data_IF_475312433406
#
_entry.id   IF_475312433406
#
_cell.length_a   1.000
_cell.length_b   1.000
_cell.length_c   1.000
_cell.angle_alpha   90.00
_cell.angle_beta   90.00
_cell.angle_gamma   90.00
#
_symmetry.space_group_name_H-M   'P 1'
#
loop_
_entity.id
_entity.type
_entity.pdbx_description
1 polymer ?
#
# COMPACT_ATOMS: atom_id res chain seq x y z
N UNK A 1 -16.22 -30.17 26.50
CA UNK A 1 -15.75 -28.99 26.36
C UNK A 1 -15.38 -27.73 27.08
N UNK A 2 -14.31 -27.42 27.53
CA UNK A 2 -14.27 -26.45 28.12
C UNK A 2 -14.80 -24.65 28.10
N UNK A 3 -16.00 -24.27 28.98
CA UNK A 3 -16.51 -23.08 28.54
C UNK A 3 -15.81 -22.62 28.34
N UNK A 4 -16.20 -21.08 27.54
CA UNK A 4 -15.34 -19.91 26.77
C UNK A 4 -14.81 -19.27 28.28
N UNK A 5 -15.13 -18.82 29.45
CA UNK A 5 -14.81 -18.40 30.32
C UNK A 5 -13.17 -19.21 30.46
N UNK A 6 -13.45 -20.54 30.77
CA UNK A 6 -12.10 -21.30 31.25
C UNK A 6 -11.19 -20.76 30.34
N UNK A 7 -11.01 -21.06 28.85
CA UNK A 7 -10.82 -21.18 27.82
C UNK A 7 -9.50 -20.15 28.03
N UNK A 8 -10.76 -18.73 28.36
CA UNK A 8 -9.76 -17.29 28.24
C UNK A 8 -9.01 -17.21 29.77
N UNK A 9 -9.53 -17.71 30.82
CA UNK A 9 -8.31 -17.95 31.69
C UNK A 9 -7.59 -18.26 31.57
N UNK A 10 -6.89 -19.86 31.18
CA UNK A 10 -5.86 -20.54 30.23
C UNK A 10 -5.45 -19.66 29.04
N UNK A 11 -5.90 -19.67 28.48
CA UNK A 11 -5.01 -18.33 27.34
C UNK A 11 -4.36 -17.24 27.99
N UNK A 12 -5.10 -16.69 29.07
CA UNK A 12 -4.25 -15.69 30.08
C UNK A 12 -3.12 -15.83 30.90
N UNK A 13 -3.35 -16.99 31.21
CA UNK A 13 -2.30 -17.51 32.12
C UNK A 13 -1.05 -17.68 31.50
N UNK A 14 -1.29 -18.66 30.20
CA UNK A 14 -0.45 -19.20 29.26
C UNK A 14 0.31 -17.79 28.67
N UNK A 15 -0.07 -16.90 28.55
CA UNK A 15 0.66 -15.18 28.15
C UNK A 15 1.51 -14.99 29.31
N UNK A 16 0.66 -14.91 30.77
CA UNK A 16 1.80 -14.91 31.32
C UNK A 16 2.95 -15.54 31.78
N UNK A 17 2.47 -16.86 31.46
CA UNK A 17 4.19 -17.67 31.80
C UNK A 17 5.31 -17.43 30.51
N UNK A 18 4.52 -17.30 29.92
CA UNK A 18 5.24 -16.76 28.04
C UNK A 18 5.87 -15.89 27.65
N UNK A 19 5.53 -14.61 29.14
CA UNK A 19 6.00 -13.50 29.16
C UNK A 19 5.44 -12.25 27.69
N UNK A 20 4.43 -13.04 26.88
CA UNK A 20 3.80 -12.30 25.64
C UNK A 20 3.34 -11.41 25.83
N UNK A 21 2.67 -10.35 25.23
CA UNK A 21 2.33 -9.21 25.07
C UNK A 21 0.74 -9.57 25.14
N UNK A 22 0.52 -8.95 26.22
CA UNK A 22 -1.22 -9.47 27.10
C UNK A 22 -1.88 -8.19 26.49
N UNK A 23 -2.90 -8.21 25.48
CA UNK A 23 -3.94 -7.76 25.25
C UNK A 23 -5.13 -8.32 24.67
N UNK A 24 -6.55 -8.08 25.24
CA UNK A 24 -7.73 -8.73 24.27
C UNK A 24 -7.68 -9.31 23.30
N UNK A 25 -7.05 -9.12 22.36
CA UNK A 25 -7.31 -9.74 20.55
C UNK A 25 -6.29 -11.12 20.85
N UNK A 26 -4.83 -10.91 21.47
CA UNK A 26 -4.21 -12.16 21.56
C UNK A 26 -4.78 -13.04 22.69
N UNK A 27 -5.35 -12.49 23.85
CA UNK A 27 -6.07 -13.72 24.78
C UNK A 27 -7.29 -14.57 24.04
N UNK A 28 -8.10 -13.34 23.14
CA UNK A 28 -9.18 -14.28 22.32
C UNK A 28 -8.13 -14.96 21.43
N UNK A 29 -7.08 -14.70 20.43
CA UNK A 29 -6.70 -15.87 19.63
C UNK A 29 -5.83 -16.90 20.25
N UNK A 30 -5.31 -17.03 21.54
CA UNK A 30 -4.40 -18.09 22.19
C UNK A 30 -5.85 -19.09 22.96
N UNK A 31 -6.95 -18.50 23.39
CA UNK A 31 -7.67 -19.44 23.57
C UNK A 31 -8.70 -19.98 22.73
N UNK A 32 -8.42 -19.67 20.92
CA UNK A 32 -9.29 -19.95 20.02
C UNK A 32 -10.31 -19.47 20.02
N UNK A 33 -11.18 -18.57 20.54
CA UNK A 33 -12.55 -17.92 20.71
C UNK A 33 -12.88 -16.58 19.10
N UNK A 34 -13.92 -16.60 19.10
CA UNK A 34 -14.48 -15.28 18.19
C UNK A 34 -13.74 -13.87 18.82
N UNK A 35 -13.27 -13.23 17.81
CA UNK A 35 -13.11 -12.19 17.89
C UNK A 35 -14.31 -11.16 18.94
N UNK A 36 -13.96 -10.67 20.28
CA UNK A 36 -14.88 -9.73 20.86
C UNK A 36 -15.62 -10.49 22.10
N UNK A 37 -15.04 -12.23 22.27
CA UNK A 37 -15.65 -12.71 23.18
C UNK A 37 -15.34 -12.10 24.29
N UNK A 38 -14.39 -11.55 24.71
CA UNK A 38 -14.04 -11.52 25.92
C UNK A 38 -15.07 -10.10 26.13
N UNK A 39 -15.36 -9.45 25.47
CA UNK A 39 -16.90 -8.04 26.03
C UNK A 39 -17.42 -9.01 27.11
N UNK A 40 -17.89 -10.23 26.63
CA UNK A 40 -19.25 -10.96 27.35
C UNK A 40 -18.41 -11.52 28.85
N UNK A 41 -17.14 -10.86 29.18
CA UNK A 41 -16.88 -11.28 30.74
C UNK A 41 -15.75 -10.13 30.78
N UNK A 42 -17.08 -8.64 31.40
CA UNK A 42 -16.05 -7.88 32.16
C UNK A 42 -14.82 -8.25 33.41
N UNK A 43 -14.99 -9.21 34.16
CA UNK A 43 -14.17 -9.09 34.88
C UNK A 43 -12.72 -9.99 34.09
N UNK A 44 -12.36 -10.43 33.22
CA UNK A 44 -11.61 -11.22 32.64
C UNK A 44 -11.17 -9.59 31.46
N UNK A 45 -11.66 -9.21 31.34
CA UNK A 45 -11.49 -7.64 30.09
C UNK A 45 -10.89 -6.73 31.47
N UNK A 46 -11.60 -6.24 32.15
CA UNK A 46 -10.35 -5.49 33.38
C UNK A 46 -9.24 -5.90 33.62
N UNK A 47 -9.28 -7.69 34.08
CA UNK A 47 -7.95 -8.21 34.73
C UNK A 47 -6.62 -7.95 33.32
N UNK A 48 -6.83 -8.44 31.76
CA UNK A 48 -6.71 -8.20 30.68
C UNK A 48 -5.83 -6.88 30.57
N UNK A 49 -7.09 -5.71 31.07
CA UNK A 49 -6.01 -4.47 30.70
C UNK A 49 -5.52 -4.03 31.56
N UNK A 50 -5.79 -4.23 33.20
CA UNK A 50 -4.30 -4.18 34.17
C UNK A 50 -3.35 -4.37 34.02
N UNK A 51 -3.56 -6.14 33.97
CA UNK A 51 -2.35 -7.04 33.25
C UNK A 51 -1.68 -6.29 31.56
N UNK A 52 -2.23 -5.25 30.92
CA UNK A 52 -1.63 -4.96 29.93
C UNK A 52 -1.04 -3.54 29.86
N UNK A 53 -1.70 -2.82 31.62
CA UNK A 53 -1.22 -2.03 32.26
C UNK A 53 0.15 -1.94 32.88
N UNK A 54 -0.20 -3.19 33.68
CA UNK A 54 1.33 -3.72 34.46
C UNK A 54 2.82 -4.03 32.96
N UNK A 55 2.41 -4.57 31.92
CA UNK A 55 3.17 -4.63 30.80
C UNK A 55 3.82 -3.24 30.22
N UNK A 56 2.83 -2.37 30.34
CA UNK A 56 2.95 -0.80 29.63
C UNK A 56 3.96 -0.31 30.13
N UNK A 57 4.14 -0.23 31.70
CA UNK A 57 4.91 0.34 33.20
C UNK A 57 5.91 0.29 32.57
N UNK A 58 6.82 1.10 31.85
CA UNK A 58 8.31 1.02 31.43
C UNK A 58 9.17 0.09 32.52
N UNK A 59 9.48 -0.93 32.68
CA UNK A 59 10.72 -1.48 33.13
C UNK A 59 11.96 -0.38 32.60
N UNK A 60 12.39 0.26 34.28
CA UNK A 60 13.33 1.16 34.52
C UNK A 60 14.71 0.59 33.81
N UNK A 61 14.89 -0.90 33.52
CA UNK A 61 16.24 -1.82 32.84
C UNK A 61 15.70 -2.14 31.46
N UNK A 62 14.72 -1.77 30.79
CA UNK A 62 14.69 -2.12 29.03
C UNK A 62 15.41 -0.80 28.82
N UNK A 63 16.46 -1.55 27.77
CA UNK A 63 17.10 -0.58 27.10
C UNK A 63 16.25 0.23 26.15
N UNK A 64 16.56 1.47 26.01
CA UNK A 64 15.59 2.58 25.44
C UNK A 64 16.10 1.72 24.07
N UNK A 65 14.63 0.92 23.79
CA UNK A 65 14.58 0.66 22.33
C UNK A 65 14.33 1.94 21.75
N UNK A 66 15.41 2.85 20.46
CA UNK A 66 14.70 3.84 20.32
C UNK A 66 13.43 3.97 19.40
N UNK A 67 12.75 4.53 19.76
CA UNK A 67 11.56 4.86 19.45
C UNK A 67 12.15 5.94 18.12
N UNK A 68 12.01 4.82 16.90
CA UNK A 68 12.74 5.51 15.40
C UNK A 68 12.12 6.89 15.30
N UNK A 69 13.25 7.86 15.97
CA UNK A 69 12.75 9.52 15.20
C UNK A 69 12.26 9.25 14.40
N UNK A 70 10.93 9.65 14.76
CA UNK A 70 9.50 10.30 13.33
C UNK A 70 10.87 11.57 13.10
N UNK A 71 11.24 11.19 11.67
CA UNK A 71 11.79 12.26 10.95
C UNK A 71 11.07 13.64 10.81
N UNK A 72 10.98 14.40 12.06
CA UNK A 72 10.25 15.77 11.41
C UNK A 72 11.79 16.12 10.60
N UNK A 73 11.36 15.63 9.20
CA UNK A 73 12.44 16.25 8.24
C UNK A 73 12.20 17.62 8.05
N UNK A 74 13.50 17.97 8.38
CA UNK A 74 13.69 19.68 8.56
C UNK A 74 12.76 20.39 7.83
N UNK A 75 11.92 20.95 8.08
CA UNK A 75 11.25 21.84 7.25
C UNK A 75 12.08 22.38 5.86
N UNK A 76 13.01 22.96 5.93
CA UNK A 76 13.58 22.93 4.39
C UNK A 76 14.01 21.86 3.56
N UNK A 77 14.18 21.07 4.35
CA UNK A 77 14.31 19.52 3.28
C UNK A 77 12.76 19.24 2.48
N UNK A 78 11.93 19.99 3.20
CA UNK A 78 10.37 19.66 3.04
C UNK A 78 10.30 20.55 1.67
N UNK A 79 10.47 21.84 1.93
CA UNK A 79 10.45 23.21 0.89
C UNK A 79 11.32 22.67 0.43
N UNK A 80 12.66 22.18 -0.28
CA UNK A 80 13.33 21.73 -1.40
C UNK A 80 12.95 20.84 -1.72
N UNK A 81 12.22 20.01 -1.40
CA UNK A 81 11.49 18.71 -2.00
C UNK A 81 9.96 18.88 -2.60
N UNK A 82 9.44 20.16 -2.19
CA UNK A 82 8.37 20.62 -2.87
C UNK A 82 8.73 21.64 -4.26
N UNK A 83 9.76 22.46 -4.01
CA UNK A 83 10.32 22.86 -5.12
C UNK A 83 10.68 22.11 -6.53
N UNK A 84 11.37 21.04 -6.24
CA UNK A 84 12.31 19.61 -6.79
C UNK A 84 10.40 19.47 -7.62
N UNK A 85 9.35 18.76 -6.83
CA UNK A 85 8.06 18.22 -7.46
C UNK A 85 7.54 19.19 -8.53
N UNK A 86 7.53 20.22 -7.97
CA UNK A 86 6.74 21.55 -8.83
C UNK A 86 7.59 21.56 -10.24
N UNK A 87 9.15 21.50 -9.99
CA UNK A 87 9.90 21.58 -11.90
C UNK A 87 9.43 19.76 -12.22
N UNK A 88 9.89 18.99 -11.12
CA UNK A 88 9.41 17.51 -12.50
C UNK A 88 8.14 17.60 -12.76
N UNK A 89 6.86 18.09 -12.18
CA UNK A 89 5.71 18.44 -12.89
C UNK A 89 5.52 19.21 -14.02
N UNK A 90 6.30 20.31 -14.26
CA UNK A 90 6.13 21.54 -15.12
C UNK A 90 7.01 20.56 -16.39
N UNK A 91 8.31 20.25 -15.90
CA UNK A 91 9.08 19.24 -16.86
C UNK A 91 8.08 17.91 -17.53
N UNK A 92 7.83 17.41 -16.85
CA UNK A 92 6.78 16.02 -17.59
C UNK A 92 5.74 16.29 -18.26
N UNK A 93 5.08 17.59 -17.65
CA UNK A 93 3.77 18.28 -18.29
C UNK A 93 4.16 18.71 -19.93
N UNK A 94 5.39 19.48 -20.20
CA UNK A 94 6.13 19.69 -21.02
C UNK A 94 6.16 18.51 -22.20
N UNK A 95 7.06 17.53 -21.59
CA UNK A 95 7.34 16.48 -22.67
C UNK A 95 5.93 16.01 -22.77
N UNK A 96 4.89 15.80 -22.30
CA UNK A 96 3.50 15.23 -22.36
C UNK A 96 3.24 16.35 -23.57
N UNK A 97 3.14 17.25 -23.51
CA UNK A 97 2.84 18.18 -24.86
C UNK A 97 4.11 18.04 -26.07
N UNK A 98 4.78 18.30 -25.75
CA UNK A 98 5.64 17.62 -26.86
C UNK A 98 5.54 16.25 -27.93
N UNK A 99 5.58 15.09 -27.14
CA UNK A 99 5.05 13.95 -27.46
C UNK A 99 3.20 14.14 -27.99
N UNK A 100 2.94 14.25 -27.81
CA UNK A 100 1.79 14.62 -28.53
C UNK A 100 1.52 15.27 -29.67
N UNK A 101 2.41 16.68 -29.91
CA UNK A 101 2.28 17.38 -30.93
C UNK A 101 3.12 16.34 -31.55
N UNK A 102 4.32 15.66 -31.33
CA UNK A 102 4.90 14.62 -32.55
C UNK A 102 3.96 13.51 -32.76
N UNK A 103 3.20 13.37 -32.03
CA UNK A 103 2.17 12.00 -32.42
C UNK A 103 0.92 12.40 -33.80
N UNK A 104 0.57 13.63 -33.13
CA UNK A 104 -0.63 14.61 -34.34
C UNK A 104 0.42 14.73 -35.56
N UNK A 105 2.16 14.96 -35.41
CA UNK A 105 2.18 15.36 -36.85
C UNK A 105 2.40 14.00 -37.56
N UNK A 106 2.94 13.00 -36.55
CA UNK A 106 3.35 11.48 -37.38
C UNK A 106 1.94 10.81 -37.79
N UNK A 107 0.74 11.49 -37.61
CA UNK A 107 -0.59 11.09 -37.69
C UNK A 107 -0.53 11.75 -39.07
N UNK A 108 -0.39 13.13 -39.05
CA UNK A 108 -0.25 13.98 -40.33
C UNK A 108 0.22 13.56 -41.65
N UNK A 109 1.37 13.00 -41.57
CA UNK A 109 2.22 12.54 -42.59
C UNK A 109 2.10 11.13 -43.04
N UNK A 110 1.80 10.61 -42.23
CA UNK A 110 0.95 9.29 -42.30
C UNK A 110 -0.12 9.10 -43.57
N UNK A 111 -1.17 9.83 -43.15
CA UNK A 111 -2.39 10.50 -44.24
C UNK A 111 -1.91 10.73 -45.21
N UNK A 112 -0.81 11.86 -45.17
CA UNK A 112 0.10 12.29 -46.77
C UNK A 112 0.17 11.40 -47.49
N UNK A 113 1.54 10.08 -46.77
CA UNK A 113 2.17 9.12 -46.84
C UNK A 113 0.72 8.23 -48.21
N UNK A 114 -0.30 8.20 -46.92
CA UNK A 114 -1.41 7.12 -47.46
C UNK A 114 -1.67 7.48 -49.20
N UNK A 115 -2.72 8.91 -48.79
CA UNK A 115 -3.13 9.99 -50.21
C UNK A 115 -1.95 9.74 -51.30
N UNK A 116 -0.82 9.94 -50.76
CA UNK A 116 0.61 10.34 -52.25
C UNK A 116 0.44 8.62 -52.75
N UNK A 117 0.18 7.35 -51.84
CA UNK A 117 0.43 6.10 -52.64
C UNK A 117 -0.59 5.88 -53.12
N UNK A 118 -2.16 6.11 -53.00
CA UNK A 118 -3.20 6.22 -53.45
C UNK A 118 -3.57 6.67 -55.06
N UNK A 119 -2.59 7.78 -54.91
CA UNK A 119 -2.78 8.74 -55.89
C UNK A 119 -1.70 8.48 -57.03
N UNK A 120 -0.45 7.89 -56.53
CA UNK A 120 0.42 7.08 -57.73
C UNK A 120 -0.10 5.50 -57.80
N UNK A 121 -0.84 5.25 -57.40
CA UNK A 121 -1.62 3.81 -57.78
C UNK A 121 -2.24 3.90 -59.23
N UNK A 122 -1.49 4.33 -59.89
CA UNK A 122 -1.97 4.47 -61.47
C UNK A 122 -1.44 3.32 -62.00
N UNK A 123 -1.47 2.39 -62.26
CA UNK A 123 -1.40 1.39 -63.73
C UNK A 123 -0.32 0.40 -62.57
N UNK A 124 -0.42 -0.05 -61.56
CA UNK A 124 -0.14 -1.69 -61.42
C UNK A 124 -1.25 -2.81 -62.43
N UNK A 125 -0.68 -2.54 -63.74
CA UNK A 125 -1.29 -3.86 -64.36
C UNK A 125 -0.97 -5.45 -64.69
N UNK A 126 -0.46 -5.61 -62.73
CA UNK A 126 0.16 -6.68 -63.03
C UNK A 126 -1.16 -7.94 -62.50
N UNK A 127 -2.36 -7.99 -62.50
CA UNK A 127 -3.61 -8.83 -63.11
C UNK A 127 -3.73 -8.87 -64.42
N UNK A 128 -2.95 -9.55 -64.67
CA UNK A 128 -3.15 -10.40 -65.97
C UNK A 128 -4.43 -11.19 -66.00
N UNK A 129 -6.01 -10.65 -66.85
CA UNK A 129 -6.96 -11.49 -66.85
C UNK A 129 -6.06 -12.79 -67.68
N UNK A 130 -6.51 -13.66 -66.71
CA UNK A 130 -6.58 -14.74 -67.60
C UNK A 130 -7.50 -15.08 -67.84
N UNK A 131 -7.60 -15.15 -69.69
CA UNK A 131 -8.28 -15.12 -70.60
C UNK A 131 -8.91 -16.84 -70.83
N UNK A 132 -10.20 -17.43 -70.22
CA UNK A 132 -10.49 -18.90 -70.61
C UNK A 132 -10.88 -18.62 -71.95
#
# INVERSE_FOLDING_TARGET
MPSVKTKLENALEALKKEKKKINPSAVEKRAGVANGSLKNHPVLREIVLAEKARQQQPNHDAVPVAKGKRKTVAKERFDALEVRSCKLKAENSQYQAEIKAMADSIAQLTWELHRYKTATRKGSSNVQSIKR
#
